data_IF_609075183389
#
_entry.id   IF_609075183389
#
_cell.length_a   1.000
_cell.length_b   1.000
_cell.length_c   1.000
_cell.angle_alpha   90.00
_cell.angle_beta   90.00
_cell.angle_gamma   90.00
#
_symmetry.space_group_name_H-M   'P 1'
#
loop_
_entity.id
_entity.type
_entity.pdbx_description
1 polymer ?
#
# COMPACT_ATOMS: atom_id res chain seq x y z
N UNK A 1 -13.47 -14.11 3.20
CA UNK A 1 -12.50 -14.54 1.63
C UNK A 1 -11.48 -13.75 1.88
N UNK A 2 -10.99 -14.19 0.49
CA UNK A 2 -9.40 -13.58 0.32
C UNK A 2 -9.37 -12.54 -0.17
N UNK A 3 -8.88 -11.38 0.54
CA UNK A 3 -8.43 -10.21 -0.80
C UNK A 3 -7.75 -10.31 -1.70
N UNK A 4 -8.10 -10.71 -2.90
CA UNK A 4 -7.25 -11.22 -4.23
C UNK A 4 -6.80 -9.81 -5.07
N UNK A 5 -7.13 -8.56 -5.13
CA UNK A 5 -6.67 -7.16 -5.54
C UNK A 5 -6.54 -5.91 -4.41
N UNK A 6 -5.06 -5.44 -4.63
CA UNK A 6 -4.99 -4.16 -4.29
C UNK A 6 -5.05 -3.05 -5.06
N UNK A 7 -5.65 -1.65 -5.17
CA UNK A 7 -5.55 -0.63 -6.13
C UNK A 7 -5.01 0.20 -5.38
N UNK A 8 -3.95 0.75 -5.54
CA UNK A 8 -3.15 1.60 -5.02
C UNK A 8 -3.23 2.95 -5.95
N UNK A 9 -3.64 4.15 -5.40
CA UNK A 9 -3.81 5.28 -5.53
C UNK A 9 -3.12 6.36 -4.98
N UNK A 10 -2.36 6.62 -6.04
CA UNK A 10 -1.22 8.63 -5.20
C UNK A 10 -1.91 9.77 -5.71
N UNK A 11 -2.31 10.67 -5.07
CA UNK A 11 -2.43 12.03 -5.10
C UNK A 11 -1.75 13.07 -4.53
N UNK A 12 -1.61 13.72 -5.26
CA UNK A 12 -0.58 14.80 -5.18
C UNK A 12 -1.64 16.56 -4.81
N UNK A 13 -1.46 17.16 -3.48
CA UNK A 13 -1.93 18.85 -3.09
C UNK A 13 -0.71 19.04 -2.61
N UNK A 14 -1.36 20.74 -2.76
CA UNK A 14 -0.78 21.85 -1.57
C UNK A 14 -0.54 21.37 -0.20
N UNK A 15 1.02 21.13 0.50
CA UNK A 15 0.58 20.87 1.62
C UNK A 15 -0.49 21.34 2.90
N UNK A 16 -0.52 22.46 2.61
CA UNK A 16 -0.91 23.52 3.41
C UNK A 16 -3.05 23.04 3.48
N UNK A 17 -3.07 22.31 1.99
CA UNK A 17 -4.73 22.07 2.61
C UNK A 17 -4.87 20.27 2.69
N UNK A 18 -3.60 20.20 3.34
CA UNK A 18 -4.15 18.24 3.34
C UNK A 18 -4.71 18.04 4.84
N UNK A 19 -5.04 18.89 5.57
CA UNK A 19 -5.75 18.98 6.67
C UNK A 19 -7.35 19.15 6.61
N UNK A 20 -7.89 20.01 5.25
CA UNK A 20 -9.06 19.91 4.71
C UNK A 20 -9.26 18.47 4.20
N UNK A 21 -8.36 18.27 3.03
CA UNK A 21 -8.52 16.85 2.43
C UNK A 21 -8.30 15.39 3.14
N UNK A 22 -7.60 14.75 4.24
CA UNK A 22 -7.73 14.06 4.54
C UNK A 22 -8.76 13.66 5.38
N UNK A 23 -9.73 14.12 6.16
CA UNK A 23 -10.61 14.22 6.45
C UNK A 23 -11.86 13.77 5.46
N UNK A 24 -11.86 13.97 4.49
CA UNK A 24 -12.43 13.56 2.92
C UNK A 24 -11.78 12.37 2.72
N UNK A 25 -10.74 12.32 2.38
CA UNK A 25 -10.04 10.88 2.34
C UNK A 25 -10.77 9.57 2.98
N UNK A 26 -11.15 10.13 4.45
CA UNK A 26 -11.65 9.17 5.29
C UNK A 26 -13.02 8.52 4.82
N UNK A 27 -13.58 9.30 4.97
CA UNK A 27 -15.00 9.57 4.19
C UNK A 27 -15.08 9.04 2.80
N UNK A 28 -13.94 9.22 1.83
CA UNK A 28 -14.02 8.16 0.76
C UNK A 28 -13.89 6.97 0.36
N UNK A 29 -12.98 6.55 1.46
CA UNK A 29 -12.51 5.82 1.93
C UNK A 29 -13.90 4.45 2.80
N UNK A 30 -14.74 5.25 3.10
CA UNK A 30 -16.13 4.59 3.87
C UNK A 30 -16.70 4.31 2.79
N UNK A 31 -17.00 5.19 1.58
CA UNK A 31 -17.77 5.26 0.59
C UNK A 31 -17.23 3.84 -0.14
N UNK A 32 -16.11 3.97 -0.42
CA UNK A 32 -15.08 2.63 -1.11
C UNK A 32 -15.93 1.48 -0.69
N UNK A 33 -15.75 1.27 0.95
CA UNK A 33 -16.45 0.11 1.55
C UNK A 33 -17.98 -0.44 0.94
N UNK A 34 -18.73 1.12 1.10
CA UNK A 34 -20.33 0.92 0.70
C UNK A 34 -20.96 0.20 -0.51
N UNK A 35 -19.51 0.95 -1.43
CA UNK A 35 -19.79 0.28 -2.84
C UNK A 35 -18.94 -0.90 -3.36
N UNK A 36 -18.54 -1.89 -2.69
CA UNK A 36 -18.25 -3.10 -2.77
C UNK A 36 -16.05 -3.62 -2.47
N UNK A 37 -15.74 -2.18 -2.17
CA UNK A 37 -14.42 -2.55 -1.44
C UNK A 37 -14.45 -3.45 -0.35
N UNK A 38 -13.48 -4.57 -0.06
CA UNK A 38 -13.34 -5.17 1.44
C UNK A 38 -13.46 -4.25 2.44
N UNK A 39 -11.82 -3.56 2.20
CA UNK A 39 -11.65 -2.41 3.08
C UNK A 39 -10.82 -1.39 2.06
N UNK A 40 -10.69 -0.48 2.88
CA UNK A 40 -9.62 1.07 1.93
C UNK A 40 -9.35 1.98 3.31
N UNK A 41 -8.09 2.33 2.96
CA UNK A 41 -7.24 3.12 3.56
C UNK A 41 -6.72 4.52 3.11
N UNK A 42 -6.75 5.88 3.78
CA UNK A 42 -5.95 7.20 3.15
C UNK A 42 -4.68 6.69 4.00
N UNK A 43 -2.96 7.42 3.24
CA UNK A 43 -2.01 7.99 4.22
C UNK A 43 -1.83 9.33 3.83
N UNK A 44 -1.03 9.89 4.51
CA UNK A 44 0.21 10.92 4.17
C UNK A 44 1.05 10.72 4.10
N UNK A 45 1.97 10.64 3.04
CA UNK A 45 3.32 10.34 2.44
C UNK A 45 4.57 10.99 3.03
N UNK A 46 4.85 10.32 3.82
CA UNK A 46 6.43 10.83 4.71
C UNK A 46 7.80 11.05 4.32
N UNK A 47 7.95 10.28 3.20
CA UNK A 47 9.13 9.88 2.71
C UNK A 47 9.07 9.65 1.11
N UNK A 48 10.16 9.55 0.52
CA UNK A 48 10.06 9.31 -1.06
C UNK A 48 9.83 10.61 -1.67
N UNK A 49 8.94 10.16 -2.88
CA UNK A 49 8.68 10.84 -3.75
C UNK A 49 7.00 11.49 -3.34
N UNK A 50 7.18 12.95 -3.82
CA UNK A 50 5.96 13.95 -3.06
C UNK A 50 5.97 13.43 -1.76
N UNK A 51 6.63 13.31 -1.05
CA UNK A 51 7.00 13.93 0.79
C UNK A 51 6.04 15.49 0.96
N UNK A 52 5.26 15.29 1.93
CA UNK A 52 5.33 16.89 2.04
C UNK A 52 3.90 16.69 1.58
N UNK A 53 3.13 16.33 0.32
CA UNK A 53 1.68 16.74 0.29
C UNK A 53 1.23 15.55 -0.78
N UNK A 54 1.68 14.65 -0.85
CA UNK A 54 1.56 13.12 -1.06
C UNK A 54 0.20 12.61 -0.03
N UNK A 55 -1.05 11.85 -0.74
CA UNK A 55 -1.34 11.44 -0.64
C UNK A 55 -1.79 10.24 -0.76
N UNK A 56 -1.83 8.93 -0.48
CA UNK A 56 -2.04 7.43 -0.42
C UNK A 56 -3.17 6.95 -0.02
N UNK A 57 -3.94 6.48 -0.95
CA UNK A 57 -5.17 5.84 -1.05
C UNK A 57 -5.02 4.56 -1.47
N UNK A 58 -5.19 3.55 -0.84
CA UNK A 58 -5.51 1.92 -0.75
C UNK A 58 -7.01 1.03 -0.73
N UNK A 59 -6.89 0.44 -1.62
CA UNK A 59 -8.11 -0.31 -1.37
C UNK A 59 -7.99 -1.63 -2.06
N UNK A 60 -9.08 -2.57 -1.04
CA UNK A 60 -8.25 -4.17 -1.30
C UNK A 60 -10.10 -5.28 -2.16
N UNK A 61 -9.91 -5.73 -2.83
CA UNK A 61 -10.81 -5.92 -3.40
C UNK A 61 -10.69 -7.47 -4.04
N UNK A 62 -11.95 -8.44 -3.62
CA UNK A 62 -12.10 -9.58 -3.94
C UNK A 62 -12.28 -10.05 -5.43
N UNK A 63 -12.54 -9.04 -6.62
CA UNK A 63 -12.65 -9.20 -7.76
C UNK A 63 -12.18 -7.84 -8.27
N UNK A 64 -12.54 -7.69 -9.91
CA UNK A 64 -12.42 -6.52 -10.59
C UNK A 64 -13.40 -5.63 -10.77
N UNK A 65 -14.68 -6.51 -10.61
CA UNK A 65 -15.94 -6.09 -10.85
C UNK A 65 -16.83 -5.30 -9.41
N UNK A 66 -15.95 -5.58 -8.59
CA UNK A 66 -16.28 -4.59 -7.31
C UNK A 66 -15.31 -3.35 -7.19
N UNK A 67 -13.93 -3.67 -7.89
CA UNK A 67 -13.43 -1.96 -8.25
C UNK A 67 -14.49 -1.48 -9.24
N UNK A 68 -15.14 -1.81 -10.16
CA UNK A 68 -15.58 -1.04 -11.40
C UNK A 68 -16.63 -0.52 -10.49
N UNK A 69 -17.41 -1.18 -9.49
CA UNK A 69 -18.76 -0.36 -9.05
C UNK A 69 -18.13 0.46 -7.81
N UNK A 70 -17.11 0.73 -7.36
CA UNK A 70 -16.47 1.55 -6.40
C UNK A 70 -16.30 2.72 -7.66
N UNK A 71 -15.45 2.37 -9.14
CA UNK A 71 -15.32 3.68 -9.69
C UNK A 71 -16.28 4.39 -10.05
N UNK A 72 -17.68 3.22 -10.66
CA UNK A 72 -18.89 4.36 -10.43
C UNK A 72 -19.54 4.68 -9.25
N UNK A 73 -19.41 4.50 -8.39
CA UNK A 73 -19.94 4.86 -6.94
C UNK A 73 -19.09 6.72 -6.86
N UNK A 74 -17.87 6.55 -7.45
CA UNK A 74 -16.92 7.87 -7.33
C UNK A 74 -16.95 9.14 -8.64
N UNK A 75 -18.17 8.63 -9.42
CA UNK A 75 -18.34 9.56 -10.44
C UNK A 75 -19.66 10.19 -10.40
N UNK A 76 -20.16 9.37 -9.20
CA UNK A 76 -21.37 10.37 -8.23
C UNK A 76 -21.26 10.71 -7.09
N UNK A 77 -20.05 10.76 -6.16
CA UNK A 77 -19.91 10.89 -4.88
C UNK A 77 -19.28 12.70 -4.85
N UNK A 78 -20.11 13.28 -4.12
CA UNK A 78 -19.50 14.54 -3.64
C UNK A 78 -18.35 14.49 -3.02
N UNK A 79 -17.67 13.63 -2.39
CA UNK A 79 -16.82 13.55 -1.38
C UNK A 79 -15.94 13.67 -2.33
N UNK A 80 -15.33 12.75 -3.33
CA UNK A 80 -14.43 12.71 -4.23
C UNK A 80 -15.03 13.81 -5.35
N UNK A 81 -15.46 14.46 -5.45
CA UNK A 81 -15.83 15.93 -5.99
C UNK A 81 -15.55 16.61 -5.11
N UNK A 82 -15.98 17.18 -3.87
CA UNK A 82 -14.83 17.99 -3.19
C UNK A 82 -13.21 17.69 -2.82
N UNK A 83 -13.14 16.49 -3.15
CA UNK A 83 -11.31 16.46 -3.15
C UNK A 83 -10.70 17.13 -4.13
N UNK A 84 -11.09 16.89 -5.60
CA UNK A 84 -11.05 17.25 -6.49
C UNK A 84 -11.19 18.98 -6.44
N UNK A 85 -11.90 19.48 -6.40
CA UNK A 85 -11.98 21.04 -6.04
C UNK A 85 -10.81 21.95 -5.18
N UNK A 86 -10.40 20.45 -3.87
CA UNK A 86 -9.45 21.38 -3.27
C UNK A 86 -8.31 21.11 -4.21
N UNK A 87 -7.87 20.48 -5.28
CA UNK A 87 -7.19 21.01 -5.97
C UNK A 87 -6.03 19.44 -6.02
N UNK A 88 -6.95 18.54 -5.34
CA UNK A 88 -6.25 17.18 -5.80
C UNK A 88 -6.02 16.39 -6.83
N UNK A 89 -4.41 16.41 -7.37
CA UNK A 89 -4.22 15.80 -8.58
C UNK A 89 -3.92 14.41 -8.53
N UNK A 90 -4.79 13.30 -9.25
CA UNK A 90 -4.36 12.02 -9.62
C UNK A 90 -3.09 11.84 -9.79
N UNK A 91 -2.12 11.22 -9.73
CA UNK A 91 -0.45 11.14 -9.99
C UNK A 91 -0.20 9.78 -10.53
N UNK A 92 -1.29 8.65 -10.28
CA UNK A 92 -1.11 7.10 -10.61
C UNK A 92 -2.10 6.78 -9.72
N UNK A 93 -3.21 5.29 -10.45
CA UNK A 93 -3.45 4.70 -10.00
C UNK A 93 -3.29 3.28 -10.82
N UNK A 94 -3.19 2.24 -9.51
CA UNK A 94 -2.49 1.06 -10.31
C UNK A 94 -3.22 -0.17 -9.45
N UNK A 95 -3.71 -1.05 -10.53
CA UNK A 95 -4.34 -2.36 -9.84
C UNK A 95 -3.15 -3.79 -9.66
N UNK A 96 -2.84 -4.24 -8.66
CA UNK A 96 -1.79 -5.28 -8.38
C UNK A 96 -2.70 -6.75 -7.98
N UNK A 97 -2.39 -7.60 -8.40
CA UNK A 97 -2.64 -8.65 -7.59
C UNK A 97 -2.06 -9.49 -6.49
N UNK A 98 -2.75 -9.81 -5.34
CA UNK A 98 -1.74 -10.47 -4.40
C UNK A 98 -1.47 -11.89 -4.90
N UNK A 99 0.02 -11.78 -4.61
CA UNK A 99 1.05 -13.28 -4.28
C UNK A 99 0.42 -13.72 -3.17
N UNK A 100 0.47 -15.20 -3.00
CA UNK A 100 0.29 -15.97 -1.85
C UNK A 100 1.39 -15.99 -0.77
N UNK A 101 1.92 -14.84 -0.32
CA UNK A 101 2.49 -15.32 0.83
C UNK A 101 2.34 -15.04 2.55
N UNK A 102 2.67 -16.66 2.80
CA UNK A 102 1.91 -16.78 4.27
C UNK A 102 2.61 -15.52 5.24
N UNK A 103 1.72 -15.27 5.68
CA UNK A 103 2.36 -13.98 7.22
C UNK A 103 1.34 -14.40 8.59
N UNK A 104 1.80 -14.76 9.58
CA UNK A 104 1.38 -14.38 10.85
C UNK A 104 1.94 -13.37 11.83
N UNK A 105 0.84 -12.25 11.43
CA UNK A 105 0.84 -11.03 12.31
C UNK A 105 0.06 -11.15 13.64
N UNK A 106 -0.07 -10.08 14.02
CA UNK A 106 -0.75 -9.68 15.46
C UNK A 106 -2.05 -10.13 15.13
N UNK A 107 -3.21 -10.74 16.13
CA UNK A 107 -4.82 -10.59 15.78
C UNK A 107 -5.54 -9.53 16.11
N UNK A 108 -5.06 -8.82 16.51
CA UNK A 108 -5.69 -7.48 16.24
C UNK A 108 -4.11 -6.03 15.80
N UNK A 109 -4.78 -6.02 14.48
CA UNK A 109 -3.49 -5.54 14.24
C UNK A 109 -3.66 -3.65 13.81
N UNK A 110 -2.26 -3.01 14.66
CA UNK A 110 -2.59 -1.81 15.14
C UNK A 110 -1.88 -1.04 13.74
N UNK A 111 -2.23 -0.68 12.45
CA UNK A 111 -1.46 -0.09 11.51
C UNK A 111 -1.84 1.28 11.51
N UNK A 112 -0.85 2.29 11.60
CA UNK A 112 -0.53 3.35 11.87
C UNK A 112 0.73 3.59 10.63
N UNK A 113 1.33 3.14 10.25
CA UNK A 113 2.46 3.39 9.21
C UNK A 113 2.20 1.84 8.45
N UNK A 114 2.83 2.64 6.60
CA UNK A 114 2.55 1.62 5.75
C UNK A 114 4.06 1.80 4.95
N UNK A 115 4.80 0.98 4.96
CA UNK A 115 6.17 0.51 4.58
C UNK A 115 5.58 0.32 2.90
N UNK A 116 5.64 1.16 1.62
CA UNK A 116 5.89 0.54 0.54
C UNK A 116 7.39 0.45 -0.20
N UNK A 117 7.77 -0.84 -0.46
CA UNK A 117 8.98 -1.24 -1.59
C UNK A 117 8.39 -1.50 -2.98
N UNK A 118 8.61 -0.87 -4.08
CA UNK A 118 8.58 -1.62 -5.53
C UNK A 118 9.65 -2.34 -6.09
N UNK A 119 9.96 -2.74 -6.63
CA UNK A 119 10.71 -3.13 -7.49
C UNK A 119 10.82 -3.65 -8.78
N UNK A 120 11.61 -4.37 -9.66
CA UNK A 120 11.65 -5.10 -10.89
C UNK A 120 12.27 -6.38 -10.35
N UNK A 121 11.87 -7.66 -10.44
CA UNK A 121 12.31 -9.15 -10.31
C UNK A 121 13.25 -9.78 -11.58
N UNK A 122 13.94 -9.51 -10.90
CA UNK A 122 14.98 -10.13 -11.97
C UNK A 122 15.33 -12.00 -12.07
N UNK A 123 14.53 -12.74 -11.63
CA UNK A 123 13.78 -14.11 -11.42
C UNK A 123 12.90 -14.00 -11.28
N UNK A 124 11.75 -15.51 -11.69
CA UNK A 124 10.95 -15.77 -10.89
C UNK A 124 9.80 -15.37 -10.42
N UNK A 125 8.53 -14.96 -10.67
CA UNK A 125 7.64 -14.71 -10.01
C UNK A 125 7.71 -15.96 -8.64
N UNK A 126 7.58 -17.00 -8.92
CA UNK A 126 7.62 -18.38 -7.54
C UNK A 126 8.56 -18.15 -6.92
N UNK A 127 10.12 -18.28 -7.49
CA UNK A 127 11.12 -17.95 -7.14
C UNK A 127 11.18 -16.72 -5.50
N UNK A 128 10.84 -15.50 -6.55
CA UNK A 128 10.46 -14.20 -5.40
C UNK A 128 9.75 -14.43 -4.50
N UNK A 129 8.35 -15.28 -4.63
CA UNK A 129 7.55 -15.25 -3.56
C UNK A 129 8.03 -16.30 -2.66
N UNK A 130 8.75 -17.50 -3.16
CA UNK A 130 9.72 -17.87 -2.06
C UNK A 130 10.61 -17.59 -1.01
N UNK A 131 11.23 -16.52 -1.94
CA UNK A 131 12.61 -15.25 -1.42
C UNK A 131 11.64 -14.81 0.09
N UNK A 132 10.48 -13.99 -0.32
CA UNK A 132 9.94 -13.09 0.36
C UNK A 132 9.00 -14.19 2.05
N UNK A 133 8.64 -14.91 0.92
CA UNK A 133 8.02 -15.81 2.25
C UNK A 133 9.28 -16.09 3.51
N UNK A 134 10.45 -17.05 2.85
CA UNK A 134 11.03 -17.31 3.47
C UNK A 134 11.62 -15.60 4.72
N UNK A 135 11.46 -14.73 3.81
CA UNK A 135 12.10 -13.34 4.96
C UNK A 135 10.83 -13.13 6.12
N UNK A 136 9.56 -13.56 5.75
CA UNK A 136 8.13 -12.83 6.48
C UNK A 136 8.23 -13.24 7.89
N UNK A 137 8.66 -14.20 8.38
CA UNK A 137 8.80 -14.17 9.94
C UNK A 137 9.92 -13.28 10.39
N UNK A 138 10.84 -12.84 9.66
CA UNK A 138 11.57 -11.70 10.80
C UNK A 138 11.07 -10.36 10.38
N UNK A 139 9.86 -10.32 9.65
CA UNK A 139 9.40 -9.10 9.47
C UNK A 139 8.11 -9.16 10.67
N UNK A 140 7.99 -10.36 10.96
CA UNK A 140 6.30 -10.45 12.23
C UNK A 140 7.17 -10.32 13.47
N UNK A 141 8.46 -10.54 13.77
CA UNK A 141 9.23 -11.04 14.79
C UNK A 141 10.06 -8.93 14.98
N UNK A 142 9.88 -8.58 13.94
CA UNK A 142 10.38 -6.87 14.23
C UNK A 142 9.35 -6.03 14.19
N UNK A 143 7.49 -6.86 14.33
CA UNK A 143 6.75 -5.57 14.93
C UNK A 143 6.00 -5.89 13.26
N UNK A 144 6.05 -6.27 12.76
CA UNK A 144 5.29 -5.73 11.24
C UNK A 144 3.90 -6.16 11.66
N UNK A 145 2.68 -5.66 11.42
CA UNK A 145 1.11 -5.53 11.62
C UNK A 145 0.47 -6.49 10.18
N UNK A 146 1.13 -6.41 9.35
CA UNK A 146 0.95 -7.34 7.93
C UNK A 146 2.01 -6.90 7.46
N UNK A 147 1.91 -7.50 6.35
CA UNK A 147 2.99 -7.96 5.21
C UNK A 147 2.43 -8.64 3.96
N UNK A 148 2.53 -8.01 2.74
CA UNK A 148 1.62 -8.29 1.44
C UNK A 148 2.27 -8.48 0.18
N UNK A 149 2.91 -8.67 -0.22
CA UNK A 149 3.49 -8.66 -2.04
C UNK A 149 1.85 -8.81 -3.08
N UNK A 150 2.22 -7.96 -4.35
CA UNK A 150 1.69 -7.70 -5.33
C UNK A 150 2.43 -7.35 -6.16
N UNK A 151 1.87 -8.17 -6.95
CA UNK A 151 2.27 -7.74 -8.78
C UNK A 151 1.26 -6.67 -9.12
N UNK A 152 1.85 -5.81 -9.61
CA UNK A 152 1.28 -4.78 -10.68
C UNK A 152 0.82 -5.35 -11.52
N UNK A 153 -0.45 -4.91 -12.40
CA UNK A 153 -0.85 -5.18 -13.28
C UNK A 153 -1.11 -3.90 -14.49
N UNK A 154 -1.25 -3.20 -13.94
CA UNK A 154 -2.09 -1.74 -14.68
C UNK A 154 -0.76 -0.61 -14.44
N UNK A 155 -1.03 0.36 -15.45
CA UNK A 155 -0.46 1.95 -15.38
C UNK A 155 1.20 1.37 -15.85
N UNK A 156 2.42 2.41 -15.84
CA UNK A 156 3.80 2.11 -16.42
C UNK A 156 4.10 1.23 -15.47
N UNK A 157 4.15 0.66 -14.37
CA UNK A 157 5.02 0.02 -13.70
C UNK A 157 4.32 -1.80 -13.59
N UNK A 158 3.46 -2.20 -14.34
CA UNK A 158 2.88 -3.33 -15.18
C UNK A 158 4.19 -4.22 -15.11
N UNK A 159 3.59 -4.92 -14.34
CA UNK A 159 4.87 -6.48 -14.28
C UNK A 159 5.90 -5.77 -13.15
N UNK A 160 6.17 -5.06 -12.26
CA UNK A 160 6.72 -4.80 -11.05
C UNK A 160 6.00 -5.32 -9.92
N UNK A 161 7.04 -5.65 -8.68
CA UNK A 161 5.87 -5.95 -7.76
C UNK A 161 6.27 -4.78 -6.42
N UNK A 162 5.50 -4.64 -5.67
CA UNK A 162 5.12 -4.04 -4.63
C UNK A 162 4.76 -4.94 -3.05
N UNK A 163 5.70 -4.66 -2.56
CA UNK A 163 5.65 -4.96 -1.07
C UNK A 163 4.98 -4.07 -0.07
N UNK A 164 3.99 -4.09 0.28
CA UNK A 164 3.30 -3.65 1.64
C UNK A 164 3.17 -3.88 2.83
N UNK A 165 4.05 -3.20 3.48
CA UNK A 165 4.14 -3.96 5.43
C UNK A 165 3.47 -2.91 5.83
N UNK A 166 3.10 -2.79 7.20
CA UNK A 166 2.15 -2.31 7.92
C UNK A 166 3.05 -1.88 9.37
N UNK A 167 2.64 -1.24 9.79
CA UNK A 167 3.44 -1.11 11.64
C UNK A 167 2.76 -0.22 12.47
N UNK A 168 2.82 -0.46 13.54
CA UNK A 168 2.53 0.42 14.73
C UNK A 168 3.46 1.79 15.05
N UNK A 169 4.44 1.65 14.83
CA UNK A 169 5.20 2.59 15.19
C UNK A 169 6.54 2.76 14.46
N UNK A 170 7.74 3.91 14.56
CA UNK A 170 8.44 4.26 13.82
C UNK A 170 9.57 3.34 14.60
N UNK A 171 9.50 2.91 15.48
CA UNK A 171 10.44 2.34 16.21
C UNK A 171 10.47 0.79 15.44
N UNK A 172 9.23 -0.08 15.55
CA UNK A 172 9.55 -0.93 14.68
C UNK A 172 9.82 -1.01 13.25
N UNK A 173 9.74 -0.27 12.36
CA UNK A 173 10.30 0.08 11.14
C UNK A 173 11.77 0.28 11.18
N UNK A 174 12.17 0.93 12.51
CA UNK A 174 14.05 0.46 12.55
C UNK A 174 14.28 -0.73 13.07
N UNK A 175 13.65 -1.23 13.92
CA UNK A 175 13.79 -2.21 14.19
C UNK A 175 13.66 -3.63 12.80
N UNK A 176 12.81 -3.40 12.55
CA UNK A 176 13.05 -4.40 10.60
C UNK A 176 14.36 -3.83 9.40
N UNK A 177 15.10 -2.67 9.50
CA UNK A 177 15.52 -2.28 9.01
C UNK A 177 16.87 -2.89 9.70
N UNK A 178 17.43 -2.73 11.11
CA UNK A 178 18.47 -3.43 11.19
C UNK A 178 18.34 -5.00 11.21
N UNK A 179 17.32 -5.55 11.48
CA UNK A 179 17.16 -6.76 10.74
C UNK A 179 17.18 -7.21 9.57
N UNK A 180 16.63 -6.99 8.70
CA UNK A 180 17.14 -6.96 7.23
C UNK A 180 18.52 -6.88 7.00
N UNK A 181 19.37 -5.53 7.63
CA UNK A 181 21.20 -5.26 7.10
C UNK A 181 21.71 -6.79 7.81
N UNK A 182 21.31 -7.16 8.87
CA UNK A 182 21.77 -8.66 9.19
C UNK A 182 21.56 -9.94 8.26
N UNK A 183 20.60 -9.67 7.62
CA UNK A 183 19.52 -11.20 7.07
C UNK A 183 20.46 -11.80 5.93
N UNK A 184 20.48 -12.86 5.48
CA UNK A 184 21.22 -13.67 4.24
C UNK A 184 20.09 -13.83 3.42
N UNK A 185 18.57 -14.07 3.70
CA UNK A 185 17.59 -13.71 2.93
C UNK A 185 17.31 -12.61 2.25
N UNK A 186 17.45 -11.06 2.98
CA UNK A 186 17.33 -10.20 2.49
C UNK A 186 18.59 -9.44 1.30
N UNK A 187 19.61 -10.09 1.78
CA UNK A 187 20.82 -10.19 0.57
C UNK A 187 20.08 -10.79 -0.50
N UNK A 188 19.69 -11.87 -0.89
CA UNK A 188 19.27 -12.95 -2.07
C UNK A 188 18.18 -11.34 -2.54
N UNK A 189 17.13 -11.65 -1.64
CA UNK A 189 15.99 -10.18 -2.44
C UNK A 189 16.79 -9.49 -2.96
N UNK A 190 17.62 -8.67 -2.27
CA UNK A 190 18.16 -7.39 -3.24
C UNK A 190 19.14 -8.00 -4.27
N UNK A 191 20.02 -8.92 -4.22
CA UNK A 191 20.36 -9.51 -5.56
C UNK A 191 19.53 -10.06 -6.84
N UNK A 192 18.28 -10.54 -5.74
CA UNK A 192 17.16 -10.67 -6.75
C UNK A 192 16.09 -9.72 -7.62
N UNK A 193 16.37 -8.21 -7.11
CA UNK A 193 15.26 -7.26 -7.62
C UNK A 193 15.72 -6.32 -7.39
N UNK A 194 15.83 -4.94 -8.55
CA UNK A 194 16.07 -3.80 -8.89
C UNK A 194 14.56 -2.79 -7.92
N UNK A 195 15.10 -2.57 -6.61
CA UNK A 195 14.10 -1.42 -5.99
C UNK A 195 14.15 -0.12 -6.34
N UNK A 196 12.95 0.26 -6.83
CA UNK A 196 13.16 1.49 -7.72
C UNK A 196 12.42 2.84 -6.70
N UNK A 197 11.71 1.91 -5.65
CA UNK A 197 11.06 2.89 -4.55
C UNK A 197 10.78 2.20 -3.28
N UNK A 198 11.14 3.19 -2.47
CA UNK A 198 10.74 3.06 -1.01
C UNK A 198 10.38 4.24 -0.03
N UNK A 199 9.08 4.13 -0.03
CA UNK A 199 8.22 4.72 0.97
C UNK A 199 7.79 4.74 1.99
N UNK A 200 7.54 5.38 3.05
CA UNK A 200 6.72 5.81 4.50
C UNK A 200 5.39 6.71 4.23
N UNK A 201 3.90 5.98 4.57
CA UNK A 201 2.97 6.70 4.49
C UNK A 201 2.89 6.81 6.02
N UNK A 202 2.23 7.76 6.57
CA UNK A 202 1.13 7.72 7.86
C UNK A 202 -0.21 7.02 7.40
N UNK A 203 -0.84 6.71 8.24
CA UNK A 203 -2.00 6.01 7.80
C UNK A 203 -2.90 6.70 8.76
N UNK A 204 -3.88 7.53 7.88
CA UNK A 204 -4.64 8.50 8.61
C UNK A 204 -5.94 7.90 8.87
N UNK A 205 -7.00 6.86 8.45
CA UNK A 205 -7.72 6.56 8.21
C UNK A 205 -7.98 4.88 8.00
N UNK A 206 -9.14 4.12 8.13
CA UNK A 206 -9.63 2.63 7.71
C UNK A 206 -10.66 2.90 7.58
N UNK A 207 -11.21 1.83 6.72
CA UNK A 207 -12.64 1.82 6.56
C UNK A 207 -12.67 0.43 6.16
#
# INVERSE_FOLDING_TARGET
MAENYYVHTRGQIDPSKLSAVVPLGVELAAESVAAGSERAFVGTVMTGDNAGGGVAFGQFFNSLDDFGKVMDAFGTSSTYEKIIKHGMSVSFRNIAKFCDVPFSGPTEPQRKYVVYTRGISHIPQAELVGLISEAAPMFAESGAQSFRLARIMTGNEAGEFLLGVTYSSMAEIETTYDAIAKSPVAEKIYNSMAVNLRMIAKIQGVA
#
